data_IF_126606004936
#
_entry.id   IF_126606004936
#
_cell.length_a   1.000
_cell.length_b   1.000
_cell.length_c   1.000
_cell.angle_alpha   90.00
_cell.angle_beta   90.00
_cell.angle_gamma   90.00
#
_symmetry.space_group_name_H-M   'P 1'
#
loop_
_entity.id
_entity.type
_entity.pdbx_description
1 polymer ?
#
# COMPACT_ATOMS: atom_id res chain seq x y z
N UNK A 1 26.64 6.56 -1.61
CA UNK A 1 24.88 7.17 -2.37
C UNK A 1 24.01 6.72 -0.93
N UNK A 2 23.70 7.73 -0.52
CA UNK A 2 23.07 7.15 0.94
C UNK A 2 21.56 7.47 0.94
N UNK A 3 20.73 6.22 0.76
CA UNK A 3 19.16 6.01 1.14
C UNK A 3 18.87 6.43 1.66
N UNK A 4 19.15 7.25 2.87
CA UNK A 4 18.48 7.73 4.07
C UNK A 4 17.60 8.53 3.98
N UNK A 5 17.03 9.00 2.57
CA UNK A 5 16.72 10.82 2.55
C UNK A 5 15.41 10.64 2.22
N UNK A 6 14.60 9.44 2.12
CA UNK A 6 13.40 8.98 1.92
C UNK A 6 12.19 8.24 2.61
N UNK A 7 12.23 8.27 3.48
CA UNK A 7 11.89 7.81 4.74
C UNK A 7 10.38 8.42 4.33
N UNK A 8 9.69 8.20 4.26
CA UNK A 8 8.39 9.17 3.91
C UNK A 8 7.08 7.84 4.78
N UNK A 9 7.00 7.95 6.28
CA UNK A 9 5.65 7.75 6.56
C UNK A 9 4.30 7.47 6.53
N UNK A 10 3.86 6.77 5.35
CA UNK A 10 2.18 7.25 5.51
C UNK A 10 1.55 5.99 6.22
N UNK A 11 0.19 6.61 7.12
CA UNK A 11 0.21 5.38 7.98
C UNK A 11 -1.28 5.02 7.94
N UNK A 12 -0.91 4.09 6.68
CA UNK A 12 -2.15 3.01 5.98
C UNK A 12 -3.15 2.22 7.13
N UNK A 13 -2.56 1.49 8.29
CA UNK A 13 -2.07 0.92 9.39
C UNK A 13 -3.84 0.52 9.94
N UNK A 14 -4.84 1.52 10.00
CA UNK A 14 -5.83 1.92 10.60
C UNK A 14 -7.28 1.25 10.50
N UNK A 15 -6.50 0.34 9.20
CA UNK A 15 -8.12 0.16 8.96
C UNK A 15 -8.52 -1.72 9.45
N UNK A 16 -7.93 -2.78 10.03
CA UNK A 16 -7.66 -3.93 10.17
C UNK A 16 -8.67 -4.14 11.37
N UNK A 17 -8.71 -3.34 11.91
CA UNK A 17 -9.92 -3.62 13.55
C UNK A 17 -11.68 -4.30 12.88
N UNK A 18 -11.59 -5.91 12.66
CA UNK A 18 -12.18 -6.45 12.96
C UNK A 18 -12.20 -8.09 11.89
N UNK A 19 -11.88 -8.76 12.54
CA UNK A 19 -12.91 -9.85 12.33
C UNK A 19 -12.00 -11.46 13.23
N UNK A 20 -12.07 -12.30 13.81
CA UNK A 20 -11.81 -13.24 14.52
C UNK A 20 -11.69 -14.50 13.81
N UNK A 21 -10.65 -15.06 14.36
CA UNK A 21 -10.47 -16.68 14.79
C UNK A 21 -10.12 -17.79 13.53
N UNK A 22 -8.15 -17.18 13.22
CA UNK A 22 -7.52 -18.17 12.83
C UNK A 22 -6.10 -17.17 13.26
N UNK A 23 -5.09 -18.16 12.95
CA UNK A 23 -3.55 -18.16 13.76
C UNK A 23 -3.60 -16.47 13.54
N UNK A 24 -3.73 -15.32 14.35
CA UNK A 24 -4.12 -13.92 14.35
C UNK A 24 -2.77 -13.58 13.39
N UNK A 25 -1.53 -14.05 14.02
CA UNK A 25 -0.41 -13.43 12.93
C UNK A 25 -0.47 -13.87 11.36
N UNK A 26 -0.79 -14.95 11.51
CA UNK A 26 -0.95 -15.31 9.96
C UNK A 26 -2.01 -14.45 8.73
N UNK A 27 -3.27 -13.89 9.59
CA UNK A 27 -4.41 -13.36 8.99
C UNK A 27 -3.52 -11.83 8.91
N UNK A 28 -2.60 -11.18 9.62
CA UNK A 28 -2.50 -9.85 9.86
C UNK A 28 -0.77 -9.81 8.82
N UNK A 29 -0.22 -11.41 8.18
CA UNK A 29 0.84 -10.86 7.58
C UNK A 29 0.05 -10.70 6.05
N UNK A 30 -1.11 -11.67 5.62
CA UNK A 30 -1.60 -11.65 4.56
C UNK A 30 -2.28 -10.01 4.08
N UNK A 31 -3.20 -9.78 5.09
CA UNK A 31 -3.55 -8.16 5.14
C UNK A 31 -2.86 -7.23 5.09
N UNK A 32 -0.99 -7.12 5.78
CA UNK A 32 -0.59 -6.22 5.80
C UNK A 32 0.39 -6.58 4.08
N UNK A 33 0.25 -7.77 3.72
CA UNK A 33 1.17 -8.08 2.58
C UNK A 33 0.35 -6.96 1.18
N UNK A 34 -0.99 -7.66 1.69
CA UNK A 34 -2.19 -6.67 0.85
C UNK A 34 -1.93 -5.57 0.39
N UNK A 35 -2.11 -4.50 2.01
CA UNK A 35 -1.46 -3.32 1.61
C UNK A 35 -0.21 -2.89 0.93
N UNK A 36 0.96 -3.65 1.44
CA UNK A 36 2.11 -3.12 0.54
C UNK A 36 2.16 -3.90 -0.43
N UNK A 37 1.17 -4.66 -1.28
CA UNK A 37 1.40 -4.66 -2.78
C UNK A 37 0.50 -3.68 -3.15
N UNK A 38 -0.51 -3.43 -2.55
CA UNK A 38 -1.45 -2.13 -2.79
C UNK A 38 -0.30 -0.64 -3.37
N UNK A 39 0.18 -0.07 -1.89
CA UNK A 39 0.86 0.22 -1.89
C UNK A 39 2.03 0.76 -3.09
N UNK A 40 2.79 -0.50 -3.42
CA UNK A 40 3.60 -0.70 -4.16
C UNK A 40 2.80 -0.26 -5.49
N UNK A 41 1.99 -0.98 -5.90
CA UNK A 41 1.18 -0.29 -6.84
C UNK A 41 1.04 0.92 -7.78
N UNK A 42 0.39 1.32 -6.43
CA UNK A 42 -0.22 2.75 -6.52
C UNK A 42 1.03 4.15 -6.25
N UNK A 43 2.36 3.39 -5.71
CA UNK A 43 3.57 4.28 -5.98
C UNK A 43 3.83 4.37 -7.44
N UNK A 44 4.66 3.29 -7.66
CA UNK A 44 4.45 2.76 -9.05
C UNK A 44 4.00 3.42 -10.54
N UNK A 45 2.28 3.72 -10.05
CA UNK A 45 1.70 4.47 -11.11
C UNK A 45 1.22 5.61 -10.96
N UNK A 46 1.58 6.18 -9.38
CA UNK A 46 1.82 7.61 -9.26
C UNK A 46 3.20 7.89 -9.87
N UNK A 47 4.58 7.65 -9.46
CA UNK A 47 5.78 8.31 -10.40
C UNK A 47 5.58 8.21 -12.01
N UNK A 48 5.09 7.16 -12.48
CA UNK A 48 4.95 7.07 -13.75
C UNK A 48 4.21 8.39 -14.58
N UNK A 49 3.33 8.85 -13.50
CA UNK A 49 2.18 10.14 -13.91
C UNK A 49 0.60 9.66 -14.11
N UNK A 50 0.46 8.62 -13.57
CA UNK A 50 -0.75 7.98 -13.45
C UNK A 50 -1.66 8.91 -12.66
N UNK A 51 -3.10 9.56 -13.25
CA UNK A 51 -3.95 10.49 -11.92
C UNK A 51 -4.65 9.08 -10.95
N UNK A 52 -4.86 9.98 -9.82
CA UNK A 52 -5.54 8.84 -8.76
C UNK A 52 -6.92 8.03 -9.22
N UNK A 53 -7.31 8.65 -9.98
CA UNK A 53 -8.76 7.91 -10.56
C UNK A 53 -8.63 6.46 -11.22
N UNK A 54 -7.20 6.71 -12.22
CA UNK A 54 -7.13 5.73 -13.06
C UNK A 54 -6.39 4.83 -12.29
N UNK A 55 -5.78 5.26 -11.18
CA UNK A 55 -4.74 4.13 -10.64
C UNK A 55 -5.96 3.16 -9.49
N UNK A 56 -6.75 3.98 -8.74
CA UNK A 56 -7.77 3.18 -8.44
C UNK A 56 -8.08 2.10 -9.11
N UNK A 57 -8.43 2.40 -10.28
CA UNK A 57 -9.40 1.60 -11.61
C UNK A 57 -8.35 0.35 -11.63
N UNK A 58 -7.29 0.58 -12.17
CA UNK A 58 -6.18 -0.45 -12.54
C UNK A 58 -5.90 -1.15 -10.90
N UNK A 59 -5.94 -1.05 -9.50
CA UNK A 59 -5.68 -1.88 -8.40
C UNK A 59 -6.91 -2.51 -8.15
N UNK A 60 -8.11 -1.65 -8.37
CA UNK A 60 -9.46 -2.79 -8.74
C UNK A 60 -9.71 -3.93 -9.41
N UNK A 61 -9.00 -3.70 -10.76
CA UNK A 61 -8.75 -4.13 -11.86
C UNK A 61 -8.07 -5.60 -11.30
N UNK A 62 -6.48 -5.14 -10.90
CA UNK A 62 -5.61 -6.05 -10.29
C UNK A 62 -6.06 -7.10 -8.82
N UNK A 63 -6.70 -6.34 -7.82
CA UNK A 63 -6.80 -6.84 -6.25
C UNK A 63 -8.48 -7.42 -6.46
N UNK A 64 -9.53 -7.23 -7.32
CA UNK A 64 -10.45 -7.32 -6.83
C UNK A 64 -10.82 -9.11 -7.30
N UNK A 65 -9.66 -9.83 -8.35
CA UNK A 65 -9.78 -10.84 -8.86
C UNK A 65 -10.32 -12.12 -7.65
N UNK A 66 -9.36 -11.87 -6.13
CA UNK A 66 -9.38 -12.28 -4.94
C UNK A 66 -10.98 -12.53 -4.53
N UNK A 67 -11.50 -11.13 -4.51
CA UNK A 67 -12.90 -10.96 -4.15
C UNK A 67 -13.88 -12.03 -4.48
N UNK A 68 -14.30 -12.57 -3.08
CA UNK A 68 -15.33 -14.11 -3.25
C UNK A 68 -17.01 -13.29 -3.16
N UNK A 69 -17.12 -12.45 -2.47
CA UNK A 69 -18.67 -11.87 -2.42
C UNK A 69 -18.62 -10.72 -2.45
N UNK A 70 -19.88 -10.04 -2.07
CA UNK A 70 -19.66 -8.40 -2.10
C UNK A 70 -19.28 -7.72 -1.09
N UNK A 71 -19.26 -7.87 -0.18
CA UNK A 71 -18.54 -7.94 1.39
C UNK A 71 -17.22 -7.63 0.91
N UNK A 72 -16.31 -8.95 0.43
CA UNK A 72 -15.06 -8.56 0.28
C UNK A 72 -14.59 -7.81 -0.80
N UNK A 73 -15.78 -7.42 -2.00
CA UNK A 73 -15.14 -6.27 -3.36
C UNK A 73 -15.25 -5.00 -2.42
N UNK A 74 -16.48 -4.92 -1.81
CA UNK A 74 -16.72 -3.52 -1.07
C UNK A 74 -15.36 -3.24 0.02
N UNK A 75 -15.15 -3.96 0.52
CA UNK A 75 -13.46 -4.31 1.31
C UNK A 75 -12.45 -3.90 0.65
N UNK A 76 -12.08 -4.43 -0.40
CA UNK A 76 -11.02 -4.52 -1.05
C UNK A 76 -11.38 -3.25 -2.29
N UNK A 77 -12.55 -2.63 -3.03
CA UNK A 77 -12.51 -0.87 -2.91
C UNK A 77 -12.16 -0.04 -2.16
N UNK A 78 -12.80 -0.35 -0.83
CA UNK A 78 -12.18 0.99 0.39
C UNK A 78 -11.03 0.85 0.55
N UNK A 79 -10.23 0.05 0.55
CA UNK A 79 -8.99 -0.26 0.53
C UNK A 79 -7.94 0.15 -0.60
N UNK A 80 -8.43 -0.31 -1.63
CA UNK A 80 -7.55 0.25 -2.93
C UNK A 80 -7.79 2.05 -3.11
N UNK A 81 -8.78 2.64 -2.77
CA UNK A 81 -9.32 3.97 -2.76
C UNK A 81 -8.54 4.32 -1.51
N UNK A 82 -8.28 4.11 -0.62
CA UNK A 82 -7.42 4.57 0.79
C UNK A 82 -6.02 4.40 0.52
N UNK A 83 -5.54 3.39 -0.06
CA UNK A 83 -3.75 3.41 -0.76
C UNK A 83 -3.36 4.78 -1.67
N UNK A 84 -4.19 4.42 -2.59
CA UNK A 84 -4.45 5.55 -3.44
C UNK A 84 -4.22 6.73 -3.04
N UNK A 85 -5.42 7.41 -1.94
CA UNK A 85 -5.49 8.32 -1.65
C UNK A 85 -4.02 9.06 -0.34
N UNK A 86 -4.02 7.96 0.07
CA UNK A 86 -2.47 7.83 1.06
C UNK A 86 -0.82 8.29 0.26
N UNK A 87 -1.03 7.53 -1.13
CA UNK A 87 0.10 7.35 -1.83
C UNK A 87 0.53 8.72 -2.47
N UNK A 88 -0.84 9.22 -2.93
CA UNK A 88 -1.18 10.55 -3.59
C UNK A 88 -1.12 11.84 -2.86
N UNK A 89 -1.08 12.10 -1.52
CA UNK A 89 -0.72 12.86 -0.88
C UNK A 89 0.64 12.96 -0.63
N UNK A 90 1.31 12.13 -0.82
CA UNK A 90 2.74 11.85 -0.71
C UNK A 90 3.32 13.75 -1.41
N UNK A 91 4.53 14.44 -1.32
CA UNK A 91 4.60 15.35 -1.60
C UNK A 91 5.02 15.00 -3.09
N UNK A 92 4.66 15.95 -4.18
CA UNK A 92 5.24 16.34 -4.91
C UNK A 92 6.65 16.34 -5.91
N UNK A 93 7.35 17.05 -4.89
CA UNK A 93 8.57 17.31 -4.87
C UNK A 93 9.57 16.32 -4.09
N UNK A 94 9.13 15.57 -3.82
CA UNK A 94 9.99 14.45 -3.25
C UNK A 94 10.18 13.01 -4.47
N UNK A 95 8.66 13.03 -5.36
CA UNK A 95 8.66 12.17 -6.39
C UNK A 95 9.70 12.46 -7.34
N UNK A 96 9.73 13.56 -7.76
CA UNK A 96 10.71 14.59 -8.75
C UNK A 96 12.12 14.16 -8.47
N UNK A 97 12.61 13.96 -7.34
CA UNK A 97 13.79 13.99 -6.88
C UNK A 97 14.32 12.23 -7.51
N UNK A 98 13.57 11.48 -7.77
CA UNK A 98 12.99 9.79 -7.96
C UNK A 98 14.06 9.86 -9.77
N UNK A 99 14.79 9.42 -9.56
CA UNK A 99 15.19 8.81 -10.86
C UNK A 99 14.43 7.87 -11.66
N UNK A 100 14.02 8.08 -12.90
CA UNK A 100 12.97 7.04 -13.88
C UNK A 100 13.78 5.50 -13.58
N UNK A 101 14.99 5.86 -13.70
CA UNK A 101 15.87 3.87 -13.53
C UNK A 101 15.83 3.74 -11.94
N UNK A 102 15.07 4.32 -11.25
CA UNK A 102 14.83 3.73 -9.75
C UNK A 102 13.32 3.65 -9.42
N UNK A 103 12.31 3.92 -10.43
CA UNK A 103 11.07 4.18 -9.66
C UNK A 103 10.59 2.87 -9.14
N UNK A 104 10.63 1.15 -10.52
CA UNK A 104 10.64 -0.43 -9.60
C UNK A 104 10.89 -0.19 -7.86
N UNK A 105 12.40 0.65 -7.67
CA UNK A 105 12.98 0.62 -6.65
C UNK A 105 12.42 0.95 -5.11
N UNK A 106 11.92 2.45 -5.78
CA UNK A 106 11.07 3.20 -5.09
C UNK A 106 9.65 2.54 -4.57
N UNK A 107 8.99 2.58 -5.58
CA UNK A 107 7.91 1.78 -5.28
C UNK A 107 8.11 0.51 -4.03
N UNK A 108 8.52 -0.16 -4.62
CA UNK A 108 8.85 -1.11 -4.01
C UNK A 108 8.77 -1.18 -2.50
N UNK A 109 10.51 -0.45 -2.32
CA UNK A 109 10.69 -0.03 -1.19
C UNK A 109 9.54 0.89 -0.65
N UNK A 110 8.63 1.82 -0.94
CA UNK A 110 7.13 2.10 -0.60
C UNK A 110 6.06 0.64 0.51
N UNK A 111 5.99 -0.01 -0.84
CA UNK A 111 5.29 -1.35 -0.19
C UNK A 111 5.91 -1.76 0.97
N UNK A 112 7.18 -2.26 0.89
CA UNK A 112 7.44 -2.63 1.91
C UNK A 112 7.30 -1.70 3.33
N UNK A 113 7.69 -0.99 3.47
CA UNK A 113 7.64 0.46 4.71
C UNK A 113 6.40 0.32 4.96
N UNK A 114 5.35 0.13 3.86
CA UNK A 114 3.72 0.10 4.52
C UNK A 114 3.58 -1.61 5.03
N UNK A 115 3.87 -1.69 4.68
CA UNK A 115 3.73 -3.59 5.15
C UNK A 115 4.31 -3.79 6.69
N UNK A 116 5.24 -3.10 6.83
CA UNK A 116 6.04 -3.22 7.91
C UNK A 116 5.12 -2.28 8.92
N UNK A 117 4.62 -0.80 8.68
CA UNK A 117 4.01 -0.10 9.36
C UNK A 117 2.52 -0.53 9.71
N UNK A 118 2.06 -1.63 8.28
CA UNK A 118 0.71 -1.92 9.57
C UNK A 118 0.83 -3.26 10.26
N UNK A 119 2.12 -4.01 10.18
CA UNK A 119 2.67 -5.26 10.79
C UNK A 119 3.13 -4.44 12.65
N UNK A 120 3.28 -3.46 12.43
CA UNK A 120 3.38 -2.96 13.62
C UNK A 120 2.35 -2.06 14.38
N UNK A 121 1.22 -1.95 13.51
CA UNK A 121 0.19 -1.35 14.19
C UNK A 121 -0.72 -2.60 14.65
N UNK A 122 -0.49 -3.86 14.10
CA UNK A 122 -1.37 -4.79 14.57
C UNK A 122 -0.66 -5.66 15.36
N UNK A 123 0.53 -5.94 15.37
CA UNK A 123 1.52 -6.70 16.33
C UNK A 123 2.33 -5.97 17.30
N UNK A 124 2.63 -4.55 17.59
CA UNK A 124 3.32 -3.95 18.27
C UNK A 124 4.71 -4.63 17.76
N UNK A 125 5.28 -5.40 16.67
CA UNK A 125 6.33 -5.76 16.67
C UNK A 125 6.84 -4.85 15.64
N UNK A 126 8.18 -4.58 15.46
CA UNK A 126 9.02 -4.68 14.27
C UNK A 126 9.91 -5.93 14.02
N UNK A 127 9.89 -6.59 12.44
CA UNK A 127 10.70 -7.08 12.50
C UNK A 127 12.61 -6.85 12.59
#
# INVERSE_FOLDING_TARGET
>A
MNRQKYTATLLLAATFSVVHAEPQEASFQDQCALVGLMAQTAMGERLSGTGIGQTVEKMNERFMVVAKNDYSRSFIQGLTERVAQEIYHFPQSALNAVPKSDYAIFARDTGKAEYQLCMKALTGKTE
#
